data_IF_731355745607
#
_entry.id   IF_731355745607
#
_cell.length_a   1.000
_cell.length_b   1.000
_cell.length_c   1.000
_cell.angle_alpha   90.00
_cell.angle_beta   90.00
_cell.angle_gamma   90.00
#
_symmetry.space_group_name_H-M   'P 1'
#
loop_
_entity.id
_entity.type
_entity.pdbx_description
1 polymer ?
#
# COMPACT_ATOMS: atom_id res chain seq x y z
N UNK A 1 13.73 0.52 1.50
CA UNK A 1 13.25 -0.95 1.47
C UNK A 1 13.86 -1.54 -0.17
N UNK A 2 14.00 -2.92 -0.44
CA UNK A 2 14.58 -2.91 -1.78
C UNK A 2 14.06 -4.71 -2.51
N UNK A 3 13.42 -4.40 -3.57
CA UNK A 3 12.74 -6.00 -4.26
C UNK A 3 13.96 -6.61 -4.64
N UNK A 4 14.60 -7.56 -4.67
CA UNK A 4 15.12 -8.54 -5.50
C UNK A 4 14.45 -9.40 -6.16
N UNK A 5 14.45 -9.27 -7.45
CA UNK A 5 13.52 -9.97 -8.47
C UNK A 5 12.03 -9.29 -8.90
N UNK A 6 11.95 -8.25 -8.02
CA UNK A 6 10.37 -7.94 -8.27
C UNK A 6 10.49 -6.48 -8.73
N UNK A 7 9.44 -5.97 -9.29
CA UNK A 7 9.10 -4.48 -9.29
C UNK A 7 8.13 -3.81 -8.64
N UNK A 8 8.20 -2.52 -7.96
CA UNK A 8 7.19 -1.96 -7.09
C UNK A 8 5.27 -2.31 -7.53
N UNK A 9 5.28 -3.45 -8.15
CA UNK A 9 4.06 -4.11 -8.03
C UNK A 9 3.70 -5.05 -6.82
N UNK A 10 4.91 -5.28 -6.46
CA UNK A 10 4.88 -6.48 -4.85
C UNK A 10 5.18 -5.05 -3.51
N UNK A 11 5.23 -3.97 -3.98
CA UNK A 11 5.48 -3.34 -2.68
C UNK A 11 4.43 -2.83 -1.64
N UNK A 12 4.30 -3.61 -0.66
CA UNK A 12 3.68 -3.62 0.25
C UNK A 12 3.49 -2.43 0.85
N UNK A 13 4.79 -1.56 1.17
CA UNK A 13 4.78 -0.31 2.34
C UNK A 13 3.43 0.98 1.14
N UNK A 14 3.24 0.48 0.46
CA UNK A 14 2.31 1.49 -0.47
C UNK A 14 0.62 1.60 0.79
N UNK A 15 0.87 0.73 1.26
CA UNK A 15 -0.79 0.33 2.13
C UNK A 15 -0.56 1.25 3.14
N UNK A 16 0.45 1.56 3.86
CA UNK A 16 1.10 2.21 5.18
C UNK A 16 0.54 3.51 4.83
N UNK A 17 0.23 4.72 3.36
CA UNK A 17 -0.53 5.89 3.11
C UNK A 17 -2.01 5.59 3.62
N UNK A 18 -2.59 4.18 3.16
CA UNK A 18 -4.06 3.96 3.26
C UNK A 18 -4.25 3.83 4.93
N UNK A 19 -3.74 2.89 5.93
CA UNK A 19 -3.00 3.05 6.91
C UNK A 19 -3.28 3.93 7.54
N UNK A 20 -2.61 5.25 7.38
CA UNK A 20 -2.40 6.49 8.26
C UNK A 20 -3.62 7.52 7.72
N UNK A 21 -4.05 7.32 6.61
CA UNK A 21 -5.64 8.13 6.37
C UNK A 21 -6.54 7.84 7.23
N UNK A 22 -6.46 6.58 7.00
CA UNK A 22 -7.95 5.76 7.35
C UNK A 22 -9.23 5.92 7.23
N UNK A 23 -10.37 6.32 7.53
CA UNK A 23 -10.84 7.05 7.24
C UNK A 23 -11.19 8.03 6.13
N UNK A 24 -10.08 9.15 6.18
CA UNK A 24 -9.68 9.86 5.10
C UNK A 24 -9.28 9.59 4.06
N UNK A 25 -8.78 8.44 3.78
CA UNK A 25 -8.68 7.80 2.60
C UNK A 25 -9.67 7.44 1.93
N UNK A 26 -9.66 8.15 0.29
CA UNK A 26 -10.78 8.12 -0.85
C UNK A 26 -11.08 6.72 -0.86
N UNK A 27 -10.42 5.34 -0.58
CA UNK A 27 -10.86 4.24 -0.74
C UNK A 27 -11.02 3.71 0.29
N UNK A 28 -12.31 2.26 0.62
CA UNK A 28 -12.71 2.04 1.35
C UNK A 28 -11.71 0.75 1.77
N UNK A 29 -10.36 0.56 2.03
CA UNK A 29 -9.65 -0.54 2.11
C UNK A 29 -9.92 -1.78 2.82
N UNK A 30 -10.18 -1.18 3.97
CA UNK A 30 -10.63 -2.84 5.02
C UNK A 30 -12.53 -2.68 4.39
N UNK A 31 -12.74 -4.54 5.31
CA UNK A 31 -14.14 -4.92 5.52
C UNK A 31 -14.76 -4.11 6.40
N UNK A 32 -16.37 -3.71 6.52
CA UNK A 32 -17.37 -3.75 7.69
C UNK A 32 -17.11 -4.36 8.81
N UNK A 33 -16.52 -5.70 9.10
CA UNK A 33 -16.65 -6.93 10.04
C UNK A 33 -15.34 -6.62 10.46
N UNK A 34 -15.46 -6.91 12.22
CA UNK A 34 -14.13 -7.36 12.41
C UNK A 34 -14.04 -8.97 12.40
N UNK A 35 -12.41 -9.48 12.34
CA UNK A 35 -12.64 -10.80 11.86
C UNK A 35 -11.88 -11.08 13.32
N UNK A 36 -11.68 -12.53 13.88
CA UNK A 36 -11.39 -12.92 14.83
C UNK A 36 -10.22 -14.33 14.36
N UNK A 37 -9.46 -13.21 14.34
CA UNK A 37 -7.86 -14.43 14.04
C UNK A 37 -6.90 -15.21 15.31
N UNK A 38 -6.90 -16.25 15.28
CA UNK A 38 -5.80 -16.93 15.62
C UNK A 38 -4.20 -16.55 16.40
N UNK A 39 -3.93 -16.24 17.51
CA UNK A 39 -2.89 -15.87 17.24
C UNK A 39 -1.87 -16.34 18.45
N UNK A 40 -0.48 -16.19 18.89
CA UNK A 40 0.11 -16.75 20.09
C UNK A 40 0.47 -15.53 20.81
N UNK A 41 -0.15 -15.99 21.95
CA UNK A 41 0.71 -14.20 22.68
C UNK A 41 2.29 -13.96 23.27
N UNK A 42 2.74 -13.47 23.92
CA UNK A 42 3.95 -13.70 24.60
C UNK A 42 4.49 -14.46 25.18
N UNK A 43 3.10 -15.19 26.32
CA UNK A 43 3.55 -16.27 26.99
C UNK A 43 3.51 -17.53 26.01
N UNK A 44 3.67 -17.72 24.89
CA UNK A 44 2.88 -18.57 24.31
C UNK A 44 1.60 -19.27 24.39
N UNK A 45 0.37 -18.66 24.80
CA UNK A 45 -0.70 -18.91 24.95
C UNK A 45 -1.39 -18.50 23.74
N UNK A 46 -2.43 -19.63 23.10
CA UNK A 46 -3.36 -19.35 22.15
C UNK A 46 -4.72 -18.39 22.49
N UNK A 47 -4.47 -17.39 21.67
CA UNK A 47 -5.52 -16.21 21.73
C UNK A 47 -6.10 -15.79 20.60
N UNK A 48 -7.19 -15.10 20.85
CA UNK A 48 -8.16 -14.75 19.54
C UNK A 48 -7.94 -13.57 19.76
N UNK A 49 -7.60 -12.74 18.15
CA UNK A 49 -7.11 -11.34 18.15
C UNK A 49 -8.39 -10.80 17.13
N UNK A 50 -9.01 -10.33 17.94
CA UNK A 50 -9.95 -9.08 16.86
C UNK A 50 -9.30 -8.15 15.93
N UNK A 51 -9.79 -8.25 14.61
CA UNK A 51 -8.81 -7.41 13.71
C UNK A 51 -9.67 -6.87 12.39
N UNK A 52 -9.14 -6.05 11.84
CA UNK A 52 -9.80 -5.77 10.42
C UNK A 52 -8.81 -6.38 9.36
N UNK A 53 -9.36 -6.70 8.26
CA UNK A 53 -8.79 -7.51 7.35
C UNK A 53 -9.11 -6.58 5.90
N UNK A 54 -8.43 -6.02 5.00
CA UNK A 54 -8.45 -5.55 3.94
C UNK A 54 -9.33 -6.14 2.92
N UNK A 55 -10.53 -5.98 2.17
CA UNK A 55 -10.50 -6.28 0.91
C UNK A 55 -9.91 -6.18 0.06
N UNK A 56 -9.63 -7.80 -0.29
CA UNK A 56 -8.88 -7.39 -1.27
C UNK A 56 -9.30 -7.09 -2.86
N UNK A 57 -10.89 -7.46 -2.73
CA UNK A 57 -11.73 -6.80 -3.99
C UNK A 57 -11.50 -5.53 -4.26
N UNK A 58 -11.28 -4.63 -3.62
CA UNK A 58 -10.79 -2.95 -3.70
C UNK A 58 -9.55 -3.03 -3.95
N UNK A 59 -8.35 -3.41 -2.66
CA UNK A 59 -7.08 -3.76 -3.08
C UNK A 59 -6.70 -3.53 -3.92
N UNK A 60 -6.73 -2.95 -5.18
CA UNK A 60 -6.07 -3.22 -7.10
C UNK A 60 -5.45 -2.17 -7.33
N UNK A 61 -3.84 -2.66 -7.83
CA UNK A 61 -2.99 -1.73 -8.06
C UNK A 61 -2.59 -2.15 -9.55
N UNK A 62 -3.59 -1.20 -10.82
CA UNK A 62 -3.06 -2.38 -12.23
C UNK A 62 -2.05 -1.53 -12.07
N UNK A 63 -1.34 -0.86 -12.26
CA UNK A 63 -0.02 -0.19 -12.73
C UNK A 63 1.17 0.57 -11.68
N UNK A 64 1.72 -0.45 -10.83
CA UNK A 64 2.48 0.20 -9.43
C UNK A 64 3.69 1.17 -9.91
N UNK A 65 4.24 0.62 -11.06
CA UNK A 65 5.65 1.12 -11.40
C UNK A 65 5.05 2.33 -12.17
N UNK A 66 3.81 2.10 -12.84
CA UNK A 66 3.73 3.32 -13.85
C UNK A 66 3.67 4.58 -12.61
N UNK A 67 2.70 4.24 -11.84
CA UNK A 67 2.46 5.45 -10.80
C UNK A 67 3.56 6.04 -10.42
N UNK A 68 4.25 5.00 -9.92
CA UNK A 68 5.56 5.51 -9.03
C UNK A 68 6.64 6.09 -9.67
N UNK A 69 6.79 5.92 -11.28
CA UNK A 69 7.56 6.72 -12.24
C UNK A 69 6.98 7.59 -12.69
N UNK A 70 5.66 8.03 -12.71
CA UNK A 70 4.81 9.41 -13.26
C UNK A 70 4.97 10.19 -11.86
N UNK A 71 4.18 10.23 -10.39
CA UNK A 71 4.30 10.75 -9.40
C UNK A 71 5.06 10.86 -8.26
N UNK A 72 6.18 9.89 -8.11
CA UNK A 72 7.34 9.90 -7.37
C UNK A 72 8.24 10.00 -7.78
N UNK A 73 9.44 10.36 -6.51
CA UNK A 73 10.91 10.93 -7.10
C UNK A 73 11.62 9.69 -7.37
N UNK A 74 12.59 10.01 -8.05
CA UNK A 74 13.09 8.65 -8.62
C UNK A 74 14.16 8.52 -7.05
N UNK A 75 14.32 9.30 -6.00
CA UNK A 75 15.02 9.38 -5.14
C UNK A 75 14.31 8.36 -4.17
N UNK A 76 12.65 8.75 -3.96
CA UNK A 76 11.92 7.94 -3.10
C UNK A 76 11.48 6.71 -3.47
N UNK A 77 11.39 6.27 -4.62
CA UNK A 77 11.53 5.31 -5.04
C UNK A 77 11.81 4.71 -6.78
N UNK A 78 12.22 3.70 -6.99
CA UNK A 78 12.38 3.62 -8.44
C UNK A 78 12.81 1.95 -9.06
N UNK A 79 12.06 1.73 -9.92
CA UNK A 79 12.08 0.19 -10.83
C UNK A 79 13.66 0.28 -11.62
N UNK A 80 14.79 -0.88 -11.68
CA UNK A 80 15.59 -1.11 -12.34
C UNK A 80 15.47 -2.02 -12.71
N UNK A 81 16.54 -2.22 -13.62
CA UNK A 81 16.99 -3.95 -14.35
C UNK A 81 18.48 -3.80 -14.35
N UNK A 82 18.97 -4.84 -13.00
CA UNK A 82 20.27 -4.96 -13.83
C UNK A 82 20.84 -6.88 -13.82
N UNK A 83 21.69 -6.97 -14.69
CA UNK A 83 21.66 -8.24 -15.71
C UNK A 83 20.77 -9.10 -16.02
N UNK A 84 19.62 -8.08 -16.58
CA UNK A 84 18.17 -8.85 -17.15
C UNK A 84 17.14 -9.14 -15.76
N UNK A 85 17.83 -8.89 -14.30
CA UNK A 85 16.69 -9.20 -13.56
C UNK A 85 16.15 -7.78 -12.82
N UNK A 86 14.81 -7.63 -13.04
CA UNK A 86 13.63 -7.06 -12.23
C UNK A 86 14.38 -6.44 -10.65
N UNK A 87 14.68 -5.27 -10.12
CA UNK A 87 14.65 -4.61 -8.78
C UNK A 87 13.69 -3.63 -8.83
N UNK A 88 13.51 -3.34 -7.62
CA UNK A 88 13.25 -1.56 -7.10
C UNK A 88 13.95 -1.37 -5.93
N UNK A 89 13.87 -0.32 -5.53
CA UNK A 89 15.10 0.40 -4.70
C UNK A 89 13.63 1.76 -3.82
N UNK A 90 13.33 1.43 -2.69
CA UNK A 90 13.19 2.90 -2.38
C UNK A 90 13.48 3.28 -0.74
N UNK A 91 13.46 4.60 -0.56
CA UNK A 91 13.58 5.71 0.83
C UNK A 91 12.44 5.11 1.53
N UNK A 92 11.81 4.51 2.40
CA UNK A 92 10.62 4.41 3.25
C UNK A 92 10.15 5.93 3.61
N UNK A 93 11.10 6.38 4.15
CA UNK A 93 10.70 7.51 4.98
C UNK A 93 10.29 8.67 4.08
N UNK A 94 11.07 8.60 3.04
CA UNK A 94 10.70 10.07 1.42
C UNK A 94 9.38 9.41 1.07
N UNK A 95 9.39 8.37 0.50
CA UNK A 95 8.53 7.24 -0.23
C UNK A 95 7.30 7.67 -0.03
N UNK A 96 7.29 7.59 1.77
CA UNK A 96 5.79 7.69 2.48
C UNK A 96 5.53 9.44 2.56
N UNK A 97 6.51 9.94 2.96
CA UNK A 97 5.82 11.71 2.53
C UNK A 97 5.84 11.97 1.70
N UNK A 98 5.72 11.70 0.19
CA UNK A 98 5.67 11.87 -0.96
C UNK A 98 4.26 11.16 -1.30
N UNK A 99 3.91 10.23 -0.75
CA UNK A 99 2.70 9.27 -1.18
C UNK A 99 1.49 9.87 -0.07
N UNK A 100 2.05 10.79 1.00
CA UNK A 100 0.97 11.01 1.85
C UNK A 100 0.26 11.94 0.98
N UNK A 101 1.73 13.18 0.50
CA UNK A 101 1.43 14.87 -0.26
C UNK A 101 0.13 14.53 -1.46
N UNK A 102 0.64 13.20 -2.21
CA UNK A 102 -0.08 12.30 -3.45
C UNK A 102 -1.40 12.40 -3.15
N UNK A 103 -1.58 11.23 -1.47
CA UNK A 103 -3.06 11.05 -1.17
C UNK A 103 -3.60 12.32 -0.86
N UNK A 104 -3.03 13.22 -0.13
CA UNK A 104 -4.15 14.58 0.35
C UNK A 104 -4.58 15.18 -1.03
N UNK A 105 -3.56 15.31 -2.38
CA UNK A 105 -4.28 15.57 -3.34
C UNK A 105 -4.97 14.95 -4.23
N UNK A 106 -5.85 13.74 -3.63
CA UNK A 106 -6.38 12.82 -4.31
C UNK A 106 -5.95 12.28 -5.44
N UNK A 107 -4.34 12.01 -5.38
CA UNK A 107 -3.82 11.46 -6.00
C UNK A 107 -3.18 9.82 -5.27
N UNK A 108 -3.74 8.90 -5.78
CA UNK A 108 -3.49 7.70 -5.49
C UNK A 108 -3.63 6.96 -6.66
N UNK A 109 -2.90 4.69 -5.80
CA UNK A 109 -2.42 4.44 -7.08
C UNK A 109 -3.67 3.35 -7.10
N UNK A 110 -4.84 3.86 -6.84
CA UNK A 110 -5.82 2.96 -6.87
C UNK A 110 -6.88 3.63 -8.02
N UNK A 111 -7.77 2.47 -8.93
CA UNK A 111 -8.59 2.84 -10.14
C UNK A 111 -9.74 3.87 -9.35
N UNK A 112 -10.38 4.56 -10.20
CA UNK A 112 -11.29 5.32 -9.63
C UNK A 112 -12.66 4.77 -9.19
N UNK A 113 -12.70 3.15 -10.22
CA UNK A 113 -14.26 2.49 -10.01
C UNK A 113 -14.22 2.02 -8.47
N UNK A 114 -13.20 2.02 -7.35
CA UNK A 114 -13.53 1.37 -6.02
C UNK A 114 -12.99 2.50 -5.13
N UNK A 115 -13.66 4.19 -5.77
CA UNK A 115 -13.29 4.63 -4.53
C UNK A 115 -14.90 5.04 -3.98
N UNK A 116 -14.94 5.47 -2.76
CA UNK A 116 -16.20 5.72 -2.31
C UNK A 116 -16.65 6.85 -2.80
N UNK A 117 -18.17 6.46 -2.84
CA UNK A 117 -19.56 7.25 -3.19
C UNK A 117 -19.07 8.52 -2.33
N UNK A 118 -18.84 9.82 -3.22
CA UNK A 118 -18.74 11.60 -2.72
C UNK A 118 -17.20 11.81 -2.57
N UNK A 119 -16.33 11.06 -2.76
CA UNK A 119 -14.89 10.86 -2.55
C UNK A 119 -14.27 11.69 -4.23
N UNK A 120 -14.55 13.23 -4.22
CA UNK A 120 -14.04 14.17 -5.18
C UNK A 120 -12.39 14.48 -5.12
#
# INVERSE_FOLDING_TARGET
>A
IIGLGATTNYISFGYCVDDALKEKFPVRVYHDRIFDAPCVDYEGERVIVKTYVHDMSRVVHPDMPAFMKTYVSEGACRDLKIGGMKFFRASAPKLFDEMMELAKRGIIAYPRSVFRKGAS
#
